data_IF_011116406089
#
_entry.id   IF_011116406089
#
_cell.length_a   1.000
_cell.length_b   1.000
_cell.length_c   1.000
_cell.angle_alpha   90.00
_cell.angle_beta   90.00
_cell.angle_gamma   90.00
#
_symmetry.space_group_name_H-M   'P 1'
#
loop_
_entity.id
_entity.type
_entity.pdbx_description
1 polymer ?
#
# COMPACT_ATOMS: atom_id res chain seq x y z
N UNK A 1 17.37 -13.85 36.35
CA UNK A 1 18.15 -13.91 34.82
C UNK A 1 17.00 -13.37 33.58
N UNK A 2 15.70 -13.63 33.79
CA UNK A 2 14.29 -13.44 32.87
C UNK A 2 13.95 -11.65 32.87
N UNK A 3 14.50 -10.73 33.69
CA UNK A 3 13.91 -9.33 33.78
C UNK A 3 14.74 -8.70 32.53
N UNK A 4 16.12 -8.84 32.57
CA UNK A 4 16.79 -8.34 31.27
C UNK A 4 16.50 -8.08 29.76
N UNK A 5 16.03 -9.60 29.68
CA UNK A 5 15.78 -10.60 28.16
C UNK A 5 13.88 -9.83 27.72
N UNK A 6 13.42 -9.70 28.64
CA UNK A 6 11.99 -8.55 28.70
C UNK A 6 12.14 -7.65 28.54
N UNK A 7 12.97 -6.54 29.69
CA UNK A 7 13.34 -5.67 29.25
C UNK A 7 14.04 -5.61 27.61
N UNK A 8 14.88 -5.93 27.33
CA UNK A 8 15.53 -5.74 25.72
C UNK A 8 14.00 -6.34 24.75
N UNK A 9 13.55 -7.05 24.75
CA UNK A 9 12.02 -7.62 23.87
C UNK A 9 11.29 -6.38 23.80
N UNK A 10 11.29 -5.78 24.86
CA UNK A 10 10.18 -4.51 24.79
C UNK A 10 10.78 -3.38 23.99
N UNK A 11 12.54 -3.11 24.54
CA UNK A 11 12.24 -1.76 23.84
C UNK A 11 13.14 -2.17 22.23
N UNK A 12 13.19 -3.36 21.77
CA UNK A 12 13.19 -3.74 20.54
C UNK A 12 11.69 -3.77 19.73
N UNK A 13 10.88 -4.19 20.51
CA UNK A 13 8.84 -3.73 19.77
C UNK A 13 9.02 -2.43 19.85
N UNK A 14 9.40 -1.21 21.26
CA UNK A 14 8.89 -0.22 21.06
C UNK A 14 10.17 0.58 19.71
N UNK A 15 11.35 0.41 19.72
CA UNK A 15 11.47 0.86 18.55
C UNK A 15 11.22 0.65 17.24
N UNK A 16 10.27 -0.86 16.67
CA UNK A 16 9.21 -1.39 15.70
C UNK A 16 8.31 0.00 15.66
N UNK A 17 7.49 -0.32 16.60
CA UNK A 17 6.57 0.64 16.39
C UNK A 17 6.68 2.39 16.22
N UNK A 18 7.76 2.72 16.55
CA UNK A 18 8.65 4.11 15.99
C UNK A 18 8.59 4.01 14.92
N UNK A 19 9.47 3.17 14.15
CA UNK A 19 9.77 3.13 12.92
C UNK A 19 8.50 2.57 11.80
N UNK A 20 7.38 2.13 12.38
CA UNK A 20 6.14 1.89 11.68
C UNK A 20 5.36 2.99 11.33
N UNK A 21 5.26 3.82 11.83
CA UNK A 21 4.76 5.21 12.89
C UNK A 21 4.64 6.16 11.35
N UNK A 22 5.94 6.64 10.83
CA UNK A 22 6.09 7.04 10.31
C UNK A 22 5.34 6.77 8.61
N UNK A 23 6.08 5.39 8.00
CA UNK A 23 5.49 4.86 7.19
C UNK A 23 3.90 4.55 7.12
N UNK A 24 2.69 4.70 8.20
CA UNK A 24 1.81 4.84 8.41
C UNK A 24 0.77 6.17 7.75
N UNK A 25 1.95 6.81 8.35
CA UNK A 25 1.61 8.19 8.19
C UNK A 25 1.75 8.79 6.62
N UNK A 26 2.93 8.23 5.85
CA UNK A 26 3.10 8.87 4.11
C UNK A 26 2.36 7.70 3.40
N UNK A 27 1.74 6.18 3.96
CA UNK A 27 0.97 5.80 3.67
C UNK A 27 -0.56 6.32 3.77
N UNK A 28 -1.12 7.22 4.51
CA UNK A 28 -2.62 7.73 4.71
C UNK A 28 -1.69 8.75 3.62
N UNK A 29 -1.19 9.59 3.58
CA UNK A 29 -0.80 11.04 3.21
C UNK A 29 -1.35 10.77 1.49
N UNK A 30 -0.92 9.26 1.10
CA UNK A 30 -1.12 9.03 -0.10
C UNK A 30 -2.44 8.87 -0.34
N UNK A 31 -2.82 7.97 0.34
CA UNK A 31 -4.33 7.74 -0.21
C UNK A 31 -4.77 9.21 -0.32
N UNK A 32 -4.91 9.69 0.82
CA UNK A 32 -5.67 10.98 0.78
C UNK A 32 -5.13 12.16 -0.34
N UNK A 33 -4.04 12.17 -0.71
CA UNK A 33 -3.81 12.70 -2.00
C UNK A 33 -4.56 11.70 -3.22
N UNK A 34 -4.06 10.78 -3.79
CA UNK A 34 -5.00 9.62 -4.32
C UNK A 34 -6.20 10.35 -4.60
N UNK A 35 -7.03 9.74 -3.50
CA UNK A 35 -8.82 10.37 -3.52
C UNK A 35 -9.05 12.01 -3.98
N UNK A 36 -8.35 12.75 -3.28
CA UNK A 36 -8.83 14.22 -3.74
C UNK A 36 -8.00 14.11 -5.60
N UNK A 37 -7.01 13.97 -5.99
CA UNK A 37 -6.76 13.77 -7.82
C UNK A 37 -7.69 13.31 -8.19
N UNK A 38 -8.49 12.17 -7.92
CA UNK A 38 -9.68 11.11 -8.87
C UNK A 38 -10.79 11.83 -8.22
N UNK A 39 -10.99 13.27 -7.08
CA UNK A 39 -12.04 13.16 -6.90
C UNK A 39 -12.16 14.58 -8.09
N UNK A 40 -11.13 15.86 -8.23
CA UNK A 40 -10.36 16.79 -9.14
C UNK A 40 -10.55 16.21 -10.32
N UNK A 41 -10.05 15.64 -10.93
CA UNK A 41 -10.11 15.10 -12.12
C UNK A 41 -11.71 14.55 -12.65
N UNK A 42 -12.25 13.60 -11.90
CA UNK A 42 -14.10 13.65 -12.51
C UNK A 42 -14.66 14.69 -12.72
N UNK A 43 -14.64 15.73 -11.39
CA UNK A 43 -14.91 17.05 -11.43
C UNK A 43 -14.55 17.72 -12.25
N UNK A 44 -13.04 17.78 -13.08
CA UNK A 44 -13.27 18.64 -13.97
C UNK A 44 -13.55 17.79 -15.45
N UNK A 45 -13.89 16.59 -15.35
CA UNK A 45 -14.60 15.83 -16.59
C UNK A 45 -16.18 15.82 -16.98
N UNK A 46 -16.33 15.93 -15.68
CA UNK A 46 -17.53 16.05 -15.32
C UNK A 46 -17.99 17.47 -15.93
N UNK A 47 -17.71 18.66 -15.43
CA UNK A 47 -18.11 20.21 -15.77
C UNK A 47 -17.35 20.17 -17.53
N UNK A 48 -16.62 19.88 -18.27
CA UNK A 48 -16.13 19.79 -19.29
C UNK A 48 -17.18 18.68 -20.19
N UNK A 49 -17.16 17.71 -19.36
CA UNK A 49 -18.70 16.94 -20.39
C UNK A 49 -20.25 17.94 -20.28
N UNK A 50 -20.48 18.23 -19.24
CA UNK A 50 -21.73 19.28 -19.53
C UNK A 50 -21.42 20.41 -20.48
N UNK A 51 -20.56 21.01 -20.30
CA UNK A 51 -20.10 22.19 -21.36
C UNK A 51 -20.11 21.64 -22.75
N UNK A 52 -19.54 20.11 -23.30
CA UNK A 52 -19.13 19.72 -24.54
C UNK A 52 -20.70 19.20 -24.87
N UNK A 53 -21.50 19.15 -23.88
CA UNK A 53 -23.08 18.55 -24.59
C UNK A 53 -23.93 19.54 -24.52
N UNK A 54 -23.30 20.89 -23.74
CA UNK A 54 -24.79 21.94 -23.92
C UNK A 54 -23.78 22.49 -25.88
N UNK A 55 -22.84 22.83 -26.08
CA UNK A 55 -22.50 22.77 -27.12
C UNK A 55 -22.90 22.01 -28.53
N UNK A 56 -22.79 20.83 -28.53
CA UNK A 56 -23.34 19.21 -29.23
C UNK A 56 -25.00 19.70 -29.66
N UNK A 57 -25.41 19.98 -28.12
CA UNK A 57 -27.34 20.14 -28.08
C UNK A 57 -27.21 21.47 -28.88
N UNK A 58 -26.41 22.46 -28.78
CA UNK A 58 -27.07 23.72 -29.45
C UNK A 58 -26.92 23.25 -31.44
N UNK A 59 -25.82 22.58 -31.60
CA UNK A 59 -25.61 22.20 -33.28
C UNK A 59 -27.07 21.44 -33.52
N UNK A 60 -27.81 20.76 -32.36
CA UNK A 60 -28.87 20.23 -33.27
C UNK A 60 -30.31 21.11 -33.71
N UNK A 61 -30.90 21.00 -34.69
CA UNK A 61 -31.63 21.79 -34.98
C UNK A 61 -32.96 21.69 -34.09
N UNK A 62 -33.63 22.43 -33.68
CA UNK A 62 -35.20 22.45 -32.89
C UNK A 62 -36.30 22.88 -33.50
N UNK A 63 -37.13 22.54 -33.21
CA UNK A 63 -38.49 22.85 -33.26
C UNK A 63 -38.60 21.91 -34.79
N UNK A 64 -39.39 23.32 -35.67
CA UNK A 64 -39.65 23.19 -37.42
C UNK A 64 -38.59 22.97 -38.11
N UNK A 65 -36.98 23.48 -37.68
CA UNK A 65 -35.91 23.35 -38.37
C UNK A 65 -35.82 21.96 -38.15
N UNK A 66 -35.98 21.26 -36.90
CA UNK A 66 -35.60 20.24 -36.95
C UNK A 66 -36.61 19.14 -37.97
N UNK A 67 -37.77 19.35 -38.33
CA UNK A 67 -38.63 18.87 -38.57
C UNK A 67 -38.09 18.70 -40.10
N UNK A 68 -37.45 19.51 -41.02
CA UNK A 68 -37.13 19.76 -41.84
C UNK A 68 -35.57 19.46 -42.33
N UNK A 69 -34.71 18.94 -41.50
CA UNK A 69 -33.38 18.26 -41.25
C UNK A 69 -33.38 17.27 -41.27
N UNK A 70 -34.66 16.50 -40.99
CA UNK A 70 -35.34 14.98 -41.02
C UNK A 70 -35.27 14.67 -42.56
N UNK A 71 -36.37 15.55 -43.49
CA UNK A 71 -36.37 15.26 -44.76
C UNK A 71 -35.37 15.73 -45.32
N UNK A 72 -34.29 16.22 -45.04
CA UNK A 72 -33.20 16.52 -46.05
C UNK A 72 -32.17 15.46 -45.82
N UNK A 73 -32.88 14.67 -44.48
CA UNK A 73 -31.39 13.84 -44.43
C UNK A 73 -29.98 14.48 -43.27
N UNK A 74 -30.48 15.91 -43.38
CA UNK A 74 -28.83 16.45 -43.36
C UNK A 74 -29.08 16.48 -41.37
N UNK A 75 -29.85 15.93 -40.51
CA UNK A 75 -30.06 15.62 -39.11
C UNK A 75 -29.43 14.26 -38.94
N UNK A 76 -29.26 13.51 -40.15
CA UNK A 76 -28.50 12.21 -39.21
C UNK A 76 -26.49 12.64 -39.78
N UNK A 77 -26.93 13.32 -40.45
CA UNK A 77 -25.50 14.17 -40.64
C UNK A 77 -24.81 14.62 -39.14
N UNK A 78 -25.06 15.71 -38.88
CA UNK A 78 -25.23 16.04 -37.37
C UNK A 78 -25.00 15.41 -36.31
N UNK A 79 -26.12 14.62 -36.33
CA UNK A 79 -26.19 13.32 -35.21
C UNK A 79 -24.58 12.71 -35.21
N UNK A 80 -24.12 11.72 -36.81
CA UNK A 80 -23.07 11.21 -36.70
C UNK A 80 -21.72 11.65 -36.03
N UNK A 81 -21.78 13.64 -36.43
CA UNK A 81 -20.93 14.24 -35.90
C UNK A 81 -20.78 14.30 -34.32
N UNK A 82 -21.85 14.22 -33.71
CA UNK A 82 -21.69 14.54 -32.51
C UNK A 82 -21.49 13.13 -31.76
N UNK A 83 -21.91 11.92 -32.31
CA UNK A 83 -21.46 10.51 -31.88
C UNK A 83 -19.84 10.27 -31.78
N UNK A 84 -19.49 10.86 -33.20
CA UNK A 84 -18.16 10.63 -33.06
C UNK A 84 -17.18 11.62 -31.92
N UNK A 85 -17.76 12.51 -32.01
CA UNK A 85 -17.26 13.91 -31.30
C UNK A 85 -17.42 13.50 -30.14
N UNK A 86 -18.13 12.55 -29.20
CA UNK A 86 -18.53 11.98 -28.08
C UNK A 86 -17.42 10.73 -27.69
N UNK A 87 -17.79 10.09 -28.70
CA UNK A 87 -16.08 9.09 -28.73
C UNK A 87 -14.83 9.45 -28.20
N UNK A 88 -14.92 10.45 -29.03
CA UNK A 88 -13.48 10.94 -28.90
C UNK A 88 -13.29 11.17 -27.08
N UNK A 89 -14.36 12.25 -27.10
CA UNK A 89 -13.69 13.00 -25.95
C UNK A 89 -14.16 11.60 -24.27
N UNK A 90 -14.78 10.76 -25.10
CA UNK A 90 -14.88 9.25 -23.50
C UNK A 90 -13.61 8.75 -24.31
N UNK A 91 -12.73 8.39 -25.23
CA UNK A 91 -11.40 8.11 -24.91
C UNK A 91 -10.65 8.75 -24.93
N UNK A 92 -10.33 10.07 -24.70
CA UNK A 92 -9.57 10.78 -24.14
C UNK A 92 -9.69 10.68 -22.60
N UNK A 93 -10.82 10.83 -22.21
CA UNK A 93 -11.37 11.31 -21.04
C UNK A 93 -10.78 9.90 -19.60
N UNK A 94 -10.49 8.48 -20.70
CA UNK A 94 -10.49 7.60 -20.58
C UNK A 94 -9.11 7.25 -20.29
N UNK A 95 -8.48 7.91 -21.03
CA UNK A 95 -7.10 8.33 -21.35
C UNK A 95 -6.58 8.92 -19.73
N UNK A 96 -6.51 9.51 -19.99
CA UNK A 96 -6.57 11.17 -18.60
C UNK A 96 -6.86 9.98 -17.18
N UNK A 97 -8.09 9.25 -17.04
CA UNK A 97 -7.67 8.63 -15.48
C UNK A 97 -6.93 7.27 -15.84
N UNK A 98 -6.74 6.47 -17.20
CA UNK A 98 -5.47 5.52 -16.83
C UNK A 98 -4.09 6.03 -16.62
N UNK A 99 -4.00 6.68 -17.26
CA UNK A 99 -2.17 7.89 -16.78
C UNK A 99 -2.36 7.98 -15.82
N UNK A 100 -4.00 8.73 -14.60
CA UNK A 100 -3.40 8.75 -13.43
C UNK A 100 -3.26 7.73 -12.74
N UNK A 101 -4.01 6.48 -13.10
CA UNK A 101 -4.34 5.41 -12.32
C UNK A 101 -2.52 4.46 -12.28
N UNK A 102 -1.85 4.96 -13.30
CA UNK A 102 -0.67 4.33 -14.01
C UNK A 102 0.39 5.28 -13.11
N UNK A 103 0.41 6.44 -12.78
CA UNK A 103 0.99 7.57 -11.98
C UNK A 103 1.18 6.77 -10.32
N UNK A 104 -0.73 6.39 -9.84
CA UNK A 104 -0.26 6.07 -8.46
C UNK A 104 0.12 4.72 -8.30
N UNK A 105 -0.10 4.01 -9.03
CA UNK A 105 0.58 2.25 -9.10
C UNK A 105 1.67 2.30 -9.20
N UNK A 106 2.59 3.25 -9.43
CA UNK A 106 3.94 3.79 -9.75
C UNK A 106 4.54 4.00 -8.05
N UNK A 107 3.31 5.39 -7.65
CA UNK A 107 3.95 5.91 -6.66
C UNK A 107 3.57 4.66 -5.17
N UNK A 108 2.72 3.48 -5.56
CA UNK A 108 2.62 2.90 -4.58
C UNK A 108 3.42 1.77 -4.25
N UNK A 109 3.98 1.50 -5.62
CA UNK A 109 5.18 0.13 -5.43
C UNK A 109 6.24 0.81 -4.93
N UNK A 110 7.16 2.50 -5.14
CA UNK A 110 7.69 2.42 -5.01
C UNK A 110 7.65 2.67 -2.86
N UNK A 111 6.58 2.89 -2.56
CA UNK A 111 6.56 2.67 -1.14
C UNK A 111 6.48 1.82 -0.54
N UNK A 112 5.89 0.37 -1.48
CA UNK A 112 5.98 -1.06 -0.89
C UNK A 112 7.68 -1.52 -0.55
N UNK A 113 7.87 -1.24 -1.91
CA UNK A 113 9.46 -1.51 -1.53
C UNK A 113 10.17 -0.79 -0.88
N UNK A 114 9.97 0.23 -0.43
CA UNK A 114 10.43 0.46 0.57
C UNK A 114 10.08 -0.05 1.98
N UNK A 115 8.57 -0.02 2.13
CA UNK A 115 8.06 -0.79 3.29
C UNK A 115 9.24 -2.32 3.82
N UNK A 116 9.20 -3.10 2.58
CA UNK A 116 9.14 -4.37 2.47
C UNK A 116 10.83 -4.73 2.41
N UNK A 117 11.61 -3.61 2.26
CA UNK A 117 13.15 -3.18 2.66
C UNK A 117 13.43 -3.09 3.80
N UNK A 118 12.67 -2.11 4.17
CA UNK A 118 13.05 -1.97 5.89
C UNK A 118 12.44 -3.33 6.85
N UNK A 119 11.28 -3.84 6.72
CA UNK A 119 10.80 -5.31 7.23
C UNK A 119 12.19 -6.61 7.06
N UNK A 120 12.70 -6.36 5.90
CA UNK A 120 13.48 -7.10 5.45
C UNK A 120 14.56 -7.30 6.56
N UNK A 121 15.54 -5.77 6.55
CA UNK A 121 16.28 -5.58 7.98
C UNK A 121 16.04 -5.38 8.91
N UNK A 122 14.42 -5.30 9.91
CA UNK A 122 14.42 -5.69 10.72
C UNK A 122 14.16 -6.92 11.23
N UNK A 123 13.73 -8.32 10.03
CA UNK A 123 13.72 -9.15 10.46
C UNK A 123 14.96 -10.11 10.46
N UNK A 124 15.69 -9.66 9.84
CA UNK A 124 17.57 -10.12 10.17
C UNK A 124 17.63 -9.35 11.13
N UNK A 125 17.67 -8.56 11.88
CA UNK A 125 18.00 -7.85 13.11
C UNK A 125 17.59 -8.78 14.31
N UNK A 126 15.99 -9.21 13.83
CA UNK A 126 15.63 -9.97 15.09
C UNK A 126 16.15 -11.60 15.01
N UNK A 127 16.11 -11.79 14.05
CA UNK A 127 16.78 -13.37 13.50
C UNK A 127 17.86 -13.59 14.81
N UNK A 128 18.83 -12.53 14.16
CA UNK A 128 20.12 -12.53 14.72
C UNK A 128 20.08 -12.30 16.55
N UNK A 129 19.12 -11.77 16.83
CA UNK A 129 19.12 -11.75 18.15
C UNK A 129 18.37 -12.74 18.68
N UNK A 130 17.26 -13.47 18.29
CA UNK A 130 16.79 -14.94 18.30
C UNK A 130 17.85 -15.64 18.42
N UNK A 131 18.93 -16.03 17.82
CA UNK A 131 20.10 -16.56 17.19
C UNK A 131 20.53 -16.67 18.67
N UNK A 132 20.95 -15.32 19.02
CA UNK A 132 22.21 -15.17 20.20
C UNK A 132 21.33 -15.51 21.71
N UNK A 133 20.42 -14.97 21.70
CA UNK A 133 19.52 -15.30 22.88
C UNK A 133 19.07 -16.69 23.05
N UNK A 134 18.81 -18.01 22.46
CA UNK A 134 19.02 -19.39 22.25
C UNK A 134 20.27 -19.93 22.47
N UNK A 135 21.90 -19.02 21.87
CA UNK A 135 22.85 -19.36 22.34
C UNK A 135 23.70 -19.62 23.68
N UNK A 136 23.26 -18.41 24.36
CA UNK A 136 23.27 -17.93 25.58
C UNK A 136 22.36 -18.86 26.22
N UNK A 137 21.32 -19.25 26.16
CA UNK A 137 20.38 -20.16 27.04
C UNK A 137 20.52 -21.31 26.71
N UNK A 138 21.20 -21.86 25.65
CA UNK A 138 21.86 -23.38 25.44
C UNK A 138 23.39 -23.48 26.69
N UNK A 139 23.75 -22.18 26.54
CA UNK A 139 25.19 -21.98 27.33
C UNK A 139 24.71 -22.18 28.81
N UNK A 140 23.45 -21.49 29.38
CA UNK A 140 23.33 -21.19 31.29
C UNK A 140 23.07 -22.97 30.84
N UNK A 141 21.85 -23.51 29.98
CA UNK A 141 21.34 -24.54 30.41
C UNK A 141 22.63 -25.81 30.36
N UNK A 142 23.65 -25.85 30.12
CA UNK A 142 24.65 -26.71 29.76
C UNK A 142 25.92 -26.54 31.20
N UNK A 143 25.74 -25.60 31.82
CA UNK A 143 26.65 -24.82 32.82
C UNK A 143 25.76 -25.71 33.93
N UNK A 144 24.49 -25.60 33.97
CA UNK A 144 23.67 -26.09 34.95
C UNK A 144 23.52 -27.32 34.96
N UNK A 145 23.51 -28.18 34.05
CA UNK A 145 23.80 -29.67 33.66
C UNK A 145 25.28 -30.07 34.40
N UNK A 146 25.69 -29.23 34.19
CA UNK A 146 27.25 -29.73 34.12
C UNK A 146 27.63 -29.75 36.00
N UNK A 147 27.71 -28.88 36.13
CA UNK A 147 27.15 -28.05 37.82
C UNK A 147 26.40 -29.62 38.59
N UNK A 148 24.80 -30.06 37.82
CA UNK A 148 24.02 -31.23 38.85
C UNK A 148 25.01 -31.84 38.81
N UNK A 149 25.59 -32.37 37.06
CA UNK A 149 26.55 -33.75 37.15
C UNK A 149 27.52 -34.00 38.39
N UNK A 150 28.32 -33.02 38.29
CA UNK A 150 29.49 -32.66 39.32
C UNK A 150 28.98 -33.46 40.81
N UNK A 151 28.27 -32.51 41.28
CA UNK A 151 27.11 -32.56 42.69
C UNK A 151 26.86 -34.39 42.85
N UNK A 152 26.31 -34.94 41.37
CA UNK A 152 25.88 -36.07 41.68
C UNK A 152 27.03 -37.08 41.92
N UNK A 153 28.12 -37.07 41.42
CA UNK A 153 29.52 -37.49 41.05
C UNK A 153 30.00 -37.46 42.81
N UNK A 154 30.02 -36.03 43.09
CA UNK A 154 30.66 -36.20 44.63
C UNK A 154 29.61 -36.74 45.62
N UNK A 155 28.79 -37.05 45.74
CA UNK A 155 27.50 -37.81 46.58
C UNK A 155 27.68 -39.24 46.35
N UNK A 156 28.16 -40.15 45.11
CA UNK A 156 27.96 -41.00 44.96
C UNK A 156 29.16 -41.83 45.72
N UNK A 157 30.46 -40.78 45.39
CA UNK A 157 31.58 -41.12 45.79
C UNK A 157 32.09 -41.34 47.13
N UNK A 158 31.18 -40.56 47.97
CA UNK A 158 31.01 -40.27 49.61
C UNK A 158 30.30 -42.14 49.93
N UNK A 159 29.37 -42.48 48.81
CA UNK A 159 28.91 -43.81 49.69
C UNK A 159 29.58 -45.07 49.81
N UNK A 160 31.02 -45.03 48.52
CA UNK A 160 31.97 -46.02 48.72
C UNK A 160 32.73 -46.42 49.09
N UNK A 161 32.71 -45.26 50.62
CA UNK A 161 33.62 -45.20 51.22
C UNK A 161 33.48 -45.23 52.92
N UNK A 162 31.96 -46.20 52.63
CA UNK A 162 31.90 -46.19 54.23
C UNK A 162 31.75 -47.61 54.21
#
# INVERSE_FOLDING_TARGET
>A
MTQILELHIKEVHQKIEKKKEPLLKTRRAMRDHHRKYRSLLRQKQEERWNQETIERSKRLPRGLKAIWFRLTGRYQKIRRLNERETEKCRVRDQQEMQTLQERQFKERRKLQELIRHGFKEHNMELFELRQDISRYMGMADRVSNQDRSRKEKYLSHDHRRS
#
